data_IF_502152413360
#
_entry.id   IF_502152413360
#
_cell.length_a   1.000
_cell.length_b   1.000
_cell.length_c   1.000
_cell.angle_alpha   90.00
_cell.angle_beta   90.00
_cell.angle_gamma   90.00
#
_symmetry.space_group_name_H-M   'P 1'
#
loop_
_entity.id
_entity.type
_entity.pdbx_description
1 polymer ?
#
# COMPACT_ATOMS: atom_id res chain seq x y z
N UNK A 1 -21.01 11.77 8.91
CA UNK A 1 -20.31 12.34 7.70
C UNK A 1 -19.06 12.73 8.37
N UNK A 2 -18.37 13.53 8.78
CA UNK A 2 -16.98 13.80 9.57
C UNK A 2 -16.41 12.37 10.23
N UNK A 3 -16.87 11.71 10.99
CA UNK A 3 -16.14 10.38 11.20
C UNK A 3 -16.11 9.33 10.22
N UNK A 4 -16.80 9.18 9.20
CA UNK A 4 -16.77 8.85 8.14
C UNK A 4 -15.30 9.07 7.07
N UNK A 5 -14.89 10.24 7.03
CA UNK A 5 -14.03 10.92 6.62
C UNK A 5 -12.88 11.10 7.37
N UNK A 6 -12.87 10.86 8.81
CA UNK A 6 -11.67 10.61 9.54
C UNK A 6 -11.28 8.95 9.22
N UNK A 7 -11.96 8.18 9.67
CA UNK A 7 -11.84 7.19 9.28
C UNK A 7 -11.30 6.24 8.44
N UNK A 8 -11.76 6.88 7.39
CA UNK A 8 -11.19 6.89 5.99
C UNK A 8 -9.58 7.31 5.87
N UNK A 9 -9.25 8.52 6.00
CA UNK A 9 -7.99 8.81 6.03
C UNK A 9 -6.97 8.31 7.07
N UNK A 10 -8.28 7.57 8.32
CA UNK A 10 -7.17 7.19 9.44
C UNK A 10 -6.45 5.29 8.31
N UNK A 11 -7.72 4.98 7.62
CA UNK A 11 -6.88 3.38 6.91
C UNK A 11 -6.29 3.88 5.72
N UNK A 12 -6.27 5.14 4.95
CA UNK A 12 -5.34 5.39 4.06
C UNK A 12 -3.81 5.78 4.76
N UNK A 13 -4.29 6.35 5.59
CA UNK A 13 -2.75 6.50 6.24
C UNK A 13 -1.99 5.27 7.03
N UNK A 14 -2.81 4.59 7.52
CA UNK A 14 -1.98 2.90 7.89
C UNK A 14 -1.14 2.20 6.29
N UNK A 15 -2.08 2.66 5.56
CA UNK A 15 -1.88 2.36 4.12
C UNK A 15 -0.41 2.31 3.83
N UNK A 16 -0.27 3.75 3.41
CA UNK A 16 0.96 4.36 3.80
C UNK A 16 2.21 4.68 4.60
N UNK A 17 1.74 4.23 5.67
CA UNK A 17 2.79 3.45 6.89
C UNK A 17 3.21 2.35 6.72
N UNK A 18 2.14 1.23 6.11
CA UNK A 18 3.02 0.06 5.87
C UNK A 18 3.51 0.67 4.21
N UNK A 19 3.63 0.91 3.39
CA UNK A 19 4.28 0.95 2.33
C UNK A 19 5.92 1.94 2.77
N UNK A 20 5.85 3.02 3.40
CA UNK A 20 7.08 3.61 3.93
C UNK A 20 7.73 2.01 4.90
N UNK A 21 7.18 1.46 5.79
CA UNK A 21 7.33 0.23 6.40
C UNK A 21 8.65 -0.59 5.37
N UNK A 22 7.97 -1.03 4.60
CA UNK A 22 8.24 -2.09 3.58
C UNK A 22 9.63 -1.55 2.73
N UNK A 23 9.78 -0.24 2.89
CA UNK A 23 10.81 0.13 1.70
C UNK A 23 11.99 0.70 2.84
N UNK A 24 11.87 1.19 3.98
CA UNK A 24 12.78 1.05 5.46
C UNK A 24 13.33 -0.54 5.11
N UNK A 25 12.66 -0.98 5.47
CA UNK A 25 12.78 -2.80 5.94
C UNK A 25 14.51 -3.08 5.53
N UNK A 26 14.67 -2.93 4.46
CA UNK A 26 16.18 -3.78 3.86
C UNK A 26 17.51 -2.30 4.55
N UNK A 27 17.43 -1.11 5.06
CA UNK A 27 18.09 -0.57 5.75
C UNK A 27 17.98 -0.34 7.50
N UNK A 28 16.62 -0.77 7.95
CA UNK A 28 16.84 -0.90 9.57
C UNK A 28 17.06 -2.61 9.66
N UNK A 29 17.09 -3.71 8.95
CA UNK A 29 16.83 -4.98 9.67
C UNK A 29 18.52 -5.61 8.76
N UNK A 30 19.32 -6.17 9.05
CA UNK A 30 20.44 -7.49 8.98
C UNK A 30 19.76 -8.09 7.56
N UNK A 31 20.53 -8.30 6.66
CA UNK A 31 20.10 -9.67 5.51
C UNK A 31 19.79 -10.73 5.78
N UNK A 32 20.23 -11.11 7.32
CA UNK A 32 19.96 -12.33 7.99
C UNK A 32 18.51 -12.43 7.97
N UNK A 33 18.03 -11.60 8.14
CA UNK A 33 16.65 -11.10 8.27
C UNK A 33 15.63 -11.25 7.10
N UNK A 34 15.82 -11.97 5.63
CA UNK A 34 14.98 -12.03 4.51
C UNK A 34 13.88 -12.91 4.86
N UNK A 35 14.02 -13.96 5.92
CA UNK A 35 12.96 -14.70 5.98
C UNK A 35 11.64 -13.68 6.81
N UNK A 36 11.51 -12.54 7.36
CA UNK A 36 11.00 -12.16 8.13
C UNK A 36 9.84 -11.73 6.72
N UNK A 37 10.71 -10.61 6.01
CA UNK A 37 9.85 -10.44 4.90
C UNK A 37 8.83 -10.95 3.60
N UNK A 38 9.83 -12.27 3.61
CA UNK A 38 9.19 -13.10 2.97
C UNK A 38 7.73 -14.18 3.63
N UNK A 39 8.37 -14.19 4.90
CA UNK A 39 7.00 -14.65 6.02
C UNK A 39 5.86 -13.54 5.72
N UNK A 40 6.05 -12.04 5.94
CA UNK A 40 5.53 -11.09 5.77
C UNK A 40 4.34 -10.59 4.48
N UNK A 41 5.11 -11.35 3.44
CA UNK A 41 4.56 -10.71 2.02
C UNK A 41 3.55 -12.51 2.03
N UNK A 42 4.52 -13.27 2.38
CA UNK A 42 3.39 -14.70 2.76
C UNK A 42 2.16 -14.48 3.32
N UNK A 43 1.77 -13.80 4.26
CA UNK A 43 1.22 -13.03 5.10
C UNK A 43 -0.22 -12.30 4.43
N UNK A 44 0.21 -11.66 3.85
CA UNK A 44 0.02 -10.20 2.94
C UNK A 44 -1.12 -11.07 2.13
N UNK A 45 -0.64 -11.83 0.88
CA UNK A 45 -1.16 -12.46 0.29
C UNK A 45 -1.99 -13.45 0.81
N UNK A 46 -1.77 -14.43 1.59
CA UNK A 46 -2.96 -15.23 2.71
C UNK A 46 -3.98 -14.37 3.21
N UNK A 47 -3.66 -13.33 3.81
CA UNK A 47 -4.59 -13.13 3.98
C UNK A 47 -5.71 -12.00 3.09
N UNK A 48 -5.12 -11.65 1.77
CA UNK A 48 -5.77 -11.52 0.57
C UNK A 48 -6.40 -12.55 0.21
N UNK A 49 -6.24 -13.25 0.17
CA UNK A 49 -6.92 -14.89 -0.44
C UNK A 49 -7.94 -15.26 0.33
N UNK A 50 -7.79 -14.85 1.90
CA UNK A 50 -8.82 -15.81 3.04
C UNK A 50 -10.13 -14.64 2.65
N UNK A 51 -9.29 -13.31 2.52
CA UNK A 51 -10.31 -12.35 2.30
C UNK A 51 -10.77 -12.29 1.02
N UNK A 52 -10.62 -13.17 -0.14
CA UNK A 52 -11.62 -13.15 -1.32
C UNK A 52 -10.82 -12.00 -2.02
N UNK A 53 -9.57 -11.71 -2.20
CA UNK A 53 -9.45 -10.24 -3.49
C UNK A 53 -9.40 -9.17 -2.78
N UNK A 54 -9.50 -8.80 -1.15
CA UNK A 54 -9.44 -7.30 -0.70
C UNK A 54 -8.87 -7.69 0.85
N UNK A 55 -8.05 -6.64 0.83
CA UNK A 55 -7.57 -6.70 2.22
C UNK A 55 -8.48 -6.16 3.14
N UNK A 56 -8.03 -6.28 4.89
CA UNK A 56 -9.19 -5.78 5.95
C UNK A 56 -9.54 -4.43 5.70
N UNK A 57 -8.48 -3.99 5.67
CA UNK A 57 -8.85 -2.27 5.40
C UNK A 57 -9.67 -1.59 4.54
N UNK A 58 -9.19 -2.23 3.07
CA UNK A 58 -10.19 -1.89 2.16
C UNK A 58 -12.16 -2.67 2.08
N UNK A 59 -11.99 -3.87 2.73
CA UNK A 59 -13.20 -4.32 3.54
C UNK A 59 -14.12 -3.43 4.24
N UNK A 60 -13.33 -2.44 5.59
CA UNK A 60 -13.96 -1.72 6.21
C UNK A 60 -14.01 -0.26 5.87
N UNK A 61 -13.53 0.26 5.17
CA UNK A 61 -13.46 1.45 4.08
C UNK A 61 -14.73 0.84 3.05
N UNK A 62 -15.57 -0.03 2.60
CA UNK A 62 -16.28 -0.25 1.44
C UNK A 62 -18.06 -0.74 2.95
N UNK A 63 -17.42 -1.26 3.96
CA UNK A 63 -18.48 -1.25 4.97
C UNK A 63 -18.85 -0.02 5.53
N UNK A 64 -17.95 1.10 5.96
CA UNK A 64 -18.42 2.05 6.28
C UNK A 64 -18.97 2.84 5.70
N UNK A 65 -19.27 2.89 3.78
CA UNK A 65 -19.88 3.40 3.06
C UNK A 65 -21.01 2.92 2.89
N UNK A 66 -21.21 1.39 3.02
CA UNK A 66 -22.53 0.50 2.59
C UNK A 66 -22.02 -0.52 4.04
N UNK A 67 -23.07 -0.32 4.64
CA UNK A 67 -23.33 -1.34 6.00
C UNK A 67 -23.67 -2.99 5.15
N UNK A 68 -24.30 -2.49 4.31
CA UNK A 68 -25.02 -4.11 3.49
C UNK A 68 -23.37 -4.45 2.50
N UNK A 69 -22.19 -4.16 2.68
CA UNK A 69 -21.45 -4.80 1.72
C UNK A 69 -20.92 -6.17 2.41
N UNK A 70 -20.84 -6.78 1.50
CA UNK A 70 -20.40 -8.05 1.54
C UNK A 70 -18.94 -8.55 1.17
N UNK A 71 -18.00 -9.18 1.82
CA UNK A 71 -16.86 -9.60 1.75
C UNK A 71 -16.89 -10.56 0.68
N UNK A 72 -15.70 -9.80 -0.11
CA UNK A 72 -15.26 -10.28 -1.47
C UNK A 72 -16.42 -9.75 -2.70
N UNK A 73 -17.65 -9.32 -2.32
CA UNK A 73 -18.88 -8.88 -3.60
C UNK A 73 -18.04 -8.13 -4.41
N UNK A 74 -17.36 -7.06 -4.38
CA UNK A 74 -16.59 -6.78 -5.38
C UNK A 74 -15.10 -6.02 -4.31
N UNK A 75 -14.04 -6.44 -5.16
CA UNK A 75 -12.91 -6.75 -4.36
C UNK A 75 -12.35 -5.32 -4.60
N UNK A 76 -12.51 -5.08 -6.38
CA UNK A 76 -12.15 -3.58 -7.06
C UNK A 76 -13.08 -2.38 -6.78
N UNK A 77 -14.19 -2.81 -6.36
CA UNK A 77 -14.72 -1.70 -5.79
C UNK A 77 -14.25 -0.66 -4.82
N UNK A 78 -13.96 0.94 -5.43
CA UNK A 78 -13.54 1.72 -4.20
C UNK A 78 -14.60 2.64 -3.82
N UNK A 79 -15.20 3.21 -2.86
CA UNK A 79 -16.22 3.94 -2.72
C UNK A 79 -15.75 5.75 -3.21
N UNK A 80 -14.43 5.75 -3.07
CA UNK A 80 -13.84 7.14 -3.09
C UNK A 80 -12.76 7.02 -4.46
N UNK A 81 -13.02 6.42 -5.34
CA UNK A 81 -12.14 5.95 -6.85
C UNK A 81 -12.03 7.51 -7.27
N UNK A 82 -12.65 8.36 -7.44
CA UNK A 82 -12.68 9.85 -8.11
C UNK A 82 -11.56 10.41 -7.09
N UNK A 83 -11.28 10.12 -6.16
CA UNK A 83 -10.89 11.24 -5.13
C UNK A 83 -9.13 10.85 -5.02
N UNK A 84 -8.70 9.55 -5.17
CA UNK A 84 -7.61 8.39 -4.74
C UNK A 84 -7.19 7.89 -5.83
N UNK A 85 -7.84 7.50 -6.97
CA UNK A 85 -7.15 6.47 -7.78
C UNK A 85 -6.34 7.17 -9.15
N UNK A 86 -7.01 8.21 -9.55
CA UNK A 86 -7.14 8.73 -10.47
C UNK A 86 -5.99 10.17 -10.50
N UNK A 87 -4.99 10.61 -10.22
CA UNK A 87 -4.13 11.66 -10.53
C UNK A 87 -3.43 11.84 -11.84
N UNK A 88 -4.12 13.07 -12.19
CA UNK A 88 -3.82 13.66 -14.01
C UNK A 88 -4.11 12.19 -15.27
N UNK A 89 -4.70 11.36 -14.45
CA UNK A 89 -5.15 10.18 -15.64
C UNK A 89 -4.99 8.76 -15.51
N UNK A 90 -3.30 8.68 -14.01
CA UNK A 90 -2.88 7.69 -13.86
C UNK A 90 -3.47 7.27 -12.87
N UNK A 91 -3.71 5.71 -13.08
CA UNK A 91 -4.18 4.80 -11.90
C UNK A 91 -3.13 4.06 -10.71
N UNK A 92 -3.63 4.79 -9.63
CA UNK A 92 -2.41 4.79 -8.56
C UNK A 92 -2.37 3.04 -8.18
N UNK A 93 -3.56 2.59 -8.02
CA UNK A 93 -3.33 1.52 -7.49
C UNK A 93 -2.77 0.61 -8.35
N UNK A 94 -2.50 0.43 -9.67
CA UNK A 94 -1.49 0.12 -10.31
C UNK A 94 -0.56 0.29 -10.24
N UNK A 95 0.25 1.33 -9.91
CA UNK A 95 1.39 2.07 -9.36
C UNK A 95 1.74 1.28 -8.17
N UNK A 96 0.96 1.26 -7.40
CA UNK A 96 1.22 0.52 -5.95
C UNK A 96 1.52 -0.88 -6.49
N UNK A 97 0.43 -1.11 -6.99
CA UNK A 97 0.61 -2.82 -7.07
C UNK A 97 1.80 -3.62 -8.11
N UNK A 98 2.66 -2.82 -8.85
CA UNK A 98 4.04 -2.66 -9.45
C UNK A 98 4.89 -2.26 -8.32
N UNK A 99 4.89 -1.26 -7.60
CA UNK A 99 5.91 -0.76 -6.73
C UNK A 99 5.85 -1.93 -5.83
N UNK A 100 5.02 -2.58 -5.14
CA UNK A 100 5.24 -4.01 -4.17
C UNK A 100 5.83 -4.92 -4.76
N UNK A 101 5.66 -5.50 -6.25
CA UNK A 101 6.18 -6.28 -6.94
C UNK A 101 7.93 -5.83 -7.15
N UNK A 102 7.84 -4.87 -7.43
CA UNK A 102 9.29 -4.21 -7.73
C UNK A 102 10.33 -4.24 -6.00
N UNK A 103 9.63 -3.82 -5.16
CA UNK A 103 9.87 -3.87 -3.90
C UNK A 103 10.58 -5.63 -3.78
N UNK A 104 9.50 -6.29 -3.49
CA UNK A 104 10.02 -7.36 -3.24
C UNK A 104 11.10 -8.51 -3.58
N UNK A 105 11.16 -8.26 -5.10
CA UNK A 105 12.38 -8.78 -6.18
C UNK A 105 13.26 -7.97 -5.47
N UNK A 106 13.63 -6.34 -5.56
CA UNK A 106 14.60 -6.11 -4.89
C UNK A 106 15.11 -6.61 -3.38
N UNK A 107 14.02 -6.73 -2.46
CA UNK A 107 14.68 -7.20 -1.25
C UNK A 107 15.21 -9.06 -1.85
N UNK A 108 14.90 -9.87 -2.26
CA UNK A 108 15.11 -10.63 -3.17
C UNK A 108 16.71 -10.78 -3.49
N UNK A 109 16.81 -9.25 -4.34
CA UNK A 109 17.96 -9.26 -4.71
C UNK A 109 19.22 -8.61 -4.29
N UNK A 110 18.75 -8.02 -3.18
CA UNK A 110 19.32 -7.20 -1.77
C UNK A 110 21.20 -7.64 -1.73
N UNK A 111 21.04 -8.84 -1.50
CA UNK A 111 22.70 -9.53 -1.28
C UNK A 111 23.50 -9.58 -2.30
N UNK A 112 23.00 -9.68 -3.50
CA UNK A 112 23.62 -8.94 -4.88
C UNK A 112 24.66 -8.09 -4.60
N UNK A 113 23.43 -6.96 -4.34
CA UNK A 113 23.93 -5.76 -4.93
C UNK A 113 23.19 -4.63 -3.40
N UNK A 114 23.33 -4.75 -2.17
CA UNK A 114 22.94 -4.11 -1.67
C UNK A 114 22.91 -2.34 -1.94
N UNK A 115 23.85 -1.90 -2.51
CA UNK A 115 23.93 -0.31 -2.40
C UNK A 115 22.92 0.02 -3.50
N UNK A 116 23.07 -0.90 -4.66
CA UNK A 116 22.06 -0.54 -5.88
C UNK A 116 20.69 -0.81 -5.51
N UNK A 117 20.25 -1.83 -4.51
CA UNK A 117 19.16 -2.26 -4.01
C UNK A 117 18.96 -0.96 -3.22
N UNK A 118 19.60 -0.20 -2.50
CA UNK A 118 19.12 0.58 -1.48
C UNK A 118 18.88 1.94 -1.93
N UNK A 119 19.54 2.50 -3.72
CA UNK A 119 19.47 3.97 -4.30
C UNK A 119 18.02 3.79 -4.71
N UNK A 120 17.31 2.83 -5.52
CA UNK A 120 16.46 2.52 -6.17
C UNK A 120 15.18 2.34 -4.87
N UNK A 121 15.42 2.03 -3.48
CA UNK A 121 14.71 2.23 -3.07
C UNK A 121 13.90 3.44 -2.29
N UNK A 122 15.66 4.44 -2.35
CA UNK A 122 15.26 5.74 -2.17
C UNK A 122 14.29 6.44 -2.99
N UNK A 123 14.50 6.20 -4.13
CA UNK A 123 13.94 7.02 -5.45
C UNK A 123 12.62 6.38 -5.45
N UNK A 124 12.49 5.00 -5.28
CA UNK A 124 10.83 4.83 -5.25
C UNK A 124 10.11 5.14 -3.46
N UNK A 125 10.93 5.47 -2.68
CA UNK A 125 9.88 5.87 -1.22
C UNK A 125 9.84 7.88 -1.77
N UNK A 126 10.64 8.23 -2.66
CA UNK A 126 10.50 9.99 -3.21
C UNK A 126 8.98 10.14 -4.01
N UNK A 127 9.23 8.37 -5.09
CA UNK A 127 8.09 8.70 -6.00
C UNK A 127 6.33 8.93 -5.04
N UNK A 128 6.72 7.84 -4.18
CA UNK A 128 5.60 7.38 -3.14
C UNK A 128 4.89 8.80 -2.52
N UNK A 129 5.97 9.42 -2.31
CA UNK A 129 5.85 10.76 -1.63
C UNK A 129 5.19 11.60 -2.59
N UNK A 130 5.58 11.99 -3.59
CA UNK A 130 5.70 12.92 -4.43
C UNK A 130 4.26 12.55 -5.29
N UNK A 131 3.40 11.40 -4.91
CA UNK A 131 2.14 11.14 -5.72
C UNK A 131 1.32 11.21 -4.56
N UNK A 132 1.83 10.73 -2.82
CA UNK A 132 1.06 10.93 -1.76
C UNK A 132 0.81 12.39 -1.83
N UNK A 133 1.93 13.15 -1.47
CA UNK A 133 1.66 14.65 -1.05
C UNK A 133 0.46 15.46 -1.52
N UNK A 134 0.64 15.96 -3.12
CA UNK A 134 -0.33 16.21 -3.43
C UNK A 134 -1.91 16.09 -3.56
N UNK A 135 -2.36 14.80 -2.95
CA UNK A 135 -3.33 13.96 -2.55
C UNK A 135 -3.75 14.29 -1.42
N UNK A 136 -3.06 14.40 -0.27
CA UNK A 136 -2.59 15.25 1.02
C UNK A 136 -3.52 16.54 1.20
N UNK A 137 -2.75 17.37 0.32
CA UNK A 137 -2.55 18.75 0.47
C UNK A 137 -4.47 18.91 -0.13
N UNK A 138 -4.74 18.04 -1.18
CA UNK A 138 -6.70 18.61 -2.03
C UNK A 138 -7.50 17.98 -0.60
N UNK A 139 -6.91 17.60 0.13
CA UNK A 139 -8.10 17.08 1.37
C UNK A 139 -7.78 17.71 1.72
N UNK A 140 -7.42 18.67 2.59
CA UNK A 140 -7.08 19.66 3.80
C UNK A 140 -8.06 21.45 3.09
N UNK A 141 -8.52 20.85 1.37
CA UNK A 141 -9.06 22.46 1.64
C UNK A 141 -10.75 22.41 1.07
#
# INVERSE_FOLDING_TARGET
MIYKEIAFEGIQNIHFLNDIFICLYPYIMNPIFDIYIVVYAFLTVLSWTILKGECILSYFEKKLENIGYELGKDPYYNPYHKKFYYFNGVNYAFIKEMFWIITFIMILCYRKNPIFVKYILIVMLIVVFYLKIPILISNTK
#
